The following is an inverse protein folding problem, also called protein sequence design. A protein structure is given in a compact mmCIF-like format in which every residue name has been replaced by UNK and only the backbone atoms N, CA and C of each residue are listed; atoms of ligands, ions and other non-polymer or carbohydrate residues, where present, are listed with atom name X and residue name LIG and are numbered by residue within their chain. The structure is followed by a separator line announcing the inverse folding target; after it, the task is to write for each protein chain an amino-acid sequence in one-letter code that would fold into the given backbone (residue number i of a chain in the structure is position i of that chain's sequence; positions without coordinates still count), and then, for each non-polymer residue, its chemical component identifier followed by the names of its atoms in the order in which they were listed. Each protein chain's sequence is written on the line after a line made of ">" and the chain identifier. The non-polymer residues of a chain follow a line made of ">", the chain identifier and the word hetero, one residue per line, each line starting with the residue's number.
data_IF_021781798278
#
_entry.id   IF_021781798278
#
_cell.length_a   1.000
_cell.length_b   1.000
_cell.length_c   1.000
_cell.angle_alpha   90.00
_cell.angle_beta   90.00
_cell.angle_gamma   90.00
#
_symmetry.space_group_name_H-M   'P 1'
#
loop_
_entity.id
_entity.type
_entity.pdbx_description
1 polymer ?
#
# COMPACT_ATOMS: atom_id res chain seq x y z
N UNK A 1 32.20 7.69 1.23
CA UNK A 1 31.19 6.89 -0.25
C UNK A 1 31.67 5.30 1.07
N UNK A 2 31.00 4.73 1.37
CA UNK A 2 31.33 3.49 2.01
C UNK A 2 30.87 1.81 0.98
N UNK A 3 30.30 2.56 -0.64
CA UNK A 3 30.25 1.45 -1.72
C UNK A 3 31.58 0.71 -2.04
N UNK A 4 32.90 1.18 -1.49
CA UNK A 4 33.80 1.06 -2.21
C UNK A 4 34.88 -0.20 -0.96
N UNK A 5 33.53 -0.25 0.04
CA UNK A 5 33.85 -1.27 0.72
C UNK A 5 33.10 -2.17 1.28
N UNK A 6 31.70 -2.15 0.55
CA UNK A 6 30.71 -3.23 0.42
C UNK A 6 30.72 -4.35 -0.82
N UNK A 7 30.18 -5.52 -0.66
CA UNK A 7 30.53 -6.41 -2.01
C UNK A 7 29.03 -7.30 -1.98
N UNK A 8 28.33 -7.52 -2.31
CA UNK A 8 27.13 -8.68 -2.59
C UNK A 8 27.43 -9.77 -2.75
N UNK A 9 27.19 -10.80 -1.83
CA UNK A 9 27.17 -12.61 -1.82
C UNK A 9 26.77 -12.74 -3.02
N UNK A 10 27.70 -13.71 -3.84
CA UNK A 10 27.48 -14.81 -5.00
C UNK A 10 27.58 -15.98 -4.76
N UNK A 11 26.39 -16.63 -4.85
CA UNK A 11 26.42 -17.85 -4.77
C UNK A 11 27.50 -19.14 -5.41
N UNK A 12 27.51 -18.39 -6.42
CA UNK A 12 28.78 -18.84 -7.55
C UNK A 12 29.87 -18.87 -7.42
N UNK A 13 30.40 -17.36 -6.71
CA UNK A 13 31.31 -17.15 -5.83
C UNK A 13 31.64 -17.30 -4.51
N UNK A 14 31.88 -18.20 -3.59
CA UNK A 14 31.21 -17.79 -1.82
C UNK A 14 32.86 -17.76 -1.80
N UNK A 15 34.09 -17.92 -2.33
CA UNK A 15 35.13 -18.09 -1.31
C UNK A 15 35.53 -16.22 -2.01
N UNK A 16 34.88 -15.52 -2.19
CA UNK A 16 35.00 -14.07 -2.04
C UNK A 16 34.80 -13.48 -1.14
N UNK A 17 34.04 -14.33 0.03
CA UNK A 17 33.47 -13.95 1.36
C UNK A 17 34.54 -14.10 2.12
N UNK A 18 35.52 -15.14 1.89
CA UNK A 18 36.78 -14.94 3.18
C UNK A 18 38.19 -14.35 2.58
N UNK A 19 38.29 -14.20 1.75
CA UNK A 19 38.93 -13.09 1.33
C UNK A 19 38.65 -11.60 1.31
N UNK A 20 37.64 -11.39 0.96
CA UNK A 20 37.04 -10.08 1.25
C UNK A 20 36.93 -9.37 2.58
N UNK A 21 35.97 -10.47 3.51
CA UNK A 21 35.24 -10.33 4.80
C UNK A 21 36.42 -10.87 5.86
N UNK A 22 36.46 -11.76 5.65
CA UNK A 22 37.77 -12.97 6.70
C UNK A 22 39.27 -12.33 6.94
N UNK A 23 39.74 -12.80 5.65
CA UNK A 23 41.47 -12.13 5.35
C UNK A 23 41.80 -10.48 5.38
N UNK A 24 40.07 -9.89 5.33
CA UNK A 24 40.63 -8.65 4.97
C UNK A 24 41.09 -7.61 6.30
N UNK A 25 42.10 -7.00 6.40
CA UNK A 25 42.38 -5.98 7.51
C UNK A 25 41.53 -4.71 7.62
N UNK A 26 40.45 -4.30 6.34
CA UNK A 26 39.99 -3.51 6.09
C UNK A 26 38.28 -2.88 6.63
N UNK A 27 38.03 -2.59 6.57
CA UNK A 27 36.56 -1.87 6.73
C UNK A 27 36.14 -2.65 5.40
N UNK A 28 35.12 -3.88 5.61
CA UNK A 28 34.26 -4.99 4.98
C UNK A 28 33.14 -5.24 5.36
N UNK A 29 32.09 -4.85 4.26
CA UNK A 29 30.87 -4.92 4.70
C UNK A 29 30.12 -5.87 3.21
N UNK A 30 29.45 -7.20 3.90
CA UNK A 30 29.21 -8.07 2.58
C UNK A 30 27.37 -8.12 3.03
N UNK A 31 27.02 -8.15 1.81
CA UNK A 31 25.33 -8.29 1.67
C UNK A 31 24.84 -9.57 1.26
N UNK A 32 23.98 -9.54 2.14
CA UNK A 32 23.49 -11.09 1.94
C UNK A 32 21.97 -11.48 1.71
N UNK A 33 21.56 -11.90 1.37
CA UNK A 33 19.98 -12.47 1.64
C UNK A 33 20.16 -13.70 2.26
N UNK A 34 19.16 -13.48 3.55
CA UNK A 34 18.71 -14.76 3.97
C UNK A 34 18.82 -15.93 3.72
N UNK A 35 18.52 -16.37 2.22
CA UNK A 35 18.20 -17.96 1.69
C UNK A 35 19.47 -18.14 1.45
N UNK A 36 20.93 -17.12 1.32
CA UNK A 36 21.87 -17.68 0.96
C UNK A 36 22.64 -18.23 2.16
N UNK A 37 22.48 -18.47 3.38
CA UNK A 37 22.89 -19.36 4.73
C UNK A 37 22.17 -19.75 5.80
N UNK A 38 20.64 -20.00 5.07
CA UNK A 38 19.71 -20.16 6.71
C UNK A 38 19.31 -21.68 6.57
N UNK A 39 19.78 -22.12 5.32
CA UNK A 39 19.97 -24.21 5.30
C UNK A 39 21.38 -24.32 5.20
N UNK A 40 21.55 -25.85 6.17
CA UNK A 40 22.61 -26.11 5.82
C UNK A 40 23.37 -27.10 4.95
N UNK A 41 22.59 -26.88 3.35
CA UNK A 41 23.08 -27.30 2.09
C UNK A 41 23.38 -26.06 1.43
N UNK A 42 23.30 -24.71 2.07
CA UNK A 42 23.92 -23.69 1.27
C UNK A 42 25.22 -23.70 1.08
N UNK A 43 25.74 -23.16 -0.33
CA UNK A 43 27.58 -23.38 -0.28
C UNK A 43 28.36 -23.22 0.63
N UNK A 44 28.07 -21.85 1.28
CA UNK A 44 28.30 -20.81 2.02
C UNK A 44 28.88 -21.74 3.63
N UNK A 45 27.94 -23.47 3.56
CA UNK A 45 27.89 -23.99 4.96
C UNK A 45 28.77 -24.84 4.71
N UNK A 46 28.62 -25.41 3.34
CA UNK A 46 29.55 -26.57 2.28
C UNK A 46 30.90 -26.80 2.94
N UNK A 47 31.23 -27.89 3.03
CA UNK A 47 32.78 -27.75 3.00
C UNK A 47 33.58 -27.72 1.72
N UNK A 48 34.55 -27.03 1.55
CA UNK A 48 34.90 -26.74 -0.56
C UNK A 48 35.94 -28.04 -0.43
N UNK A 49 36.28 -27.84 -1.48
CA UNK A 49 37.84 -29.18 -1.45
C UNK A 49 38.82 -29.44 -0.90
N UNK A 50 39.06 -28.09 -0.16
CA UNK A 50 40.37 -28.96 1.36
C UNK A 50 39.45 -28.64 2.37
N UNK A 51 38.34 -28.65 2.83
CA UNK A 51 37.66 -29.24 3.71
C UNK A 51 37.62 -28.01 4.81
N UNK A 52 37.30 -26.48 4.14
CA UNK A 52 37.34 -25.30 4.90
C UNK A 52 35.46 -25.11 4.80
N UNK A 53 35.11 -24.48 5.45
CA UNK A 53 33.47 -24.04 5.54
C UNK A 53 33.72 -22.15 5.77
N UNK A 54 33.19 -21.76 4.85
CA UNK A 54 33.37 -20.35 5.13
C UNK A 54 32.40 -19.80 6.50
N UNK A 55 31.29 -20.49 6.62
CA UNK A 55 30.53 -19.86 7.55
C UNK A 55 31.24 -20.25 9.28
N UNK A 56 32.23 -21.30 8.69
CA UNK A 56 33.02 -21.48 10.40
C UNK A 56 33.98 -20.09 10.35
N UNK A 57 34.69 -19.58 9.15
CA UNK A 57 35.28 -18.23 9.36
C UNK A 57 34.22 -16.97 9.54
N UNK A 58 33.38 -17.37 9.09
CA UNK A 58 32.53 -15.74 9.42
C UNK A 58 32.29 -16.31 10.79
N UNK A 59 32.13 -16.91 11.52
CA UNK A 59 31.69 -17.28 12.99
C UNK A 59 33.00 -16.58 13.72
N UNK A 60 33.97 -16.76 13.34
CA UNK A 60 35.58 -16.90 13.52
C UNK A 60 35.64 -15.45 14.04
N UNK A 61 35.12 -14.78 13.37
CA UNK A 61 35.33 -12.94 13.32
C UNK A 61 34.29 -12.22 14.32
N UNK A 62 33.38 -13.20 14.37
CA UNK A 62 32.62 -12.44 15.03
C UNK A 62 31.56 -11.00 14.61
N UNK A 63 31.31 -11.25 12.84
CA UNK A 63 31.04 -9.59 12.56
C UNK A 63 30.08 -8.95 13.64
N UNK A 64 29.49 -7.60 13.18
CA UNK A 64 28.70 -6.82 13.19
C UNK A 64 27.68 -7.56 12.29
N UNK A 65 26.24 -7.65 12.91
CA UNK A 65 25.15 -8.25 11.95
C UNK A 65 24.23 -6.90 11.65
N UNK A 66 23.78 -6.38 10.77
CA UNK A 66 22.70 -5.58 10.49
C UNK A 66 21.79 -6.15 9.68
N UNK A 67 20.31 -6.22 10.07
CA UNK A 67 19.18 -7.02 10.01
C UNK A 67 18.08 -5.34 9.72
N UNK A 68 17.92 -5.70 8.45
CA UNK A 68 16.35 -4.56 7.64
C UNK A 68 15.33 -5.59 7.99
N UNK A 69 14.35 -4.85 8.38
CA UNK A 69 13.13 -5.58 8.49
C UNK A 69 12.90 -7.15 9.30
N UNK A 70 13.24 -7.02 10.44
CA UNK A 70 13.80 -8.17 11.16
C UNK A 70 12.10 -9.14 11.54
N UNK A 71 11.29 -8.27 11.31
CA UNK A 71 9.63 -8.89 11.55
C UNK A 71 9.06 -10.26 10.65
N UNK A 72 10.57 -9.69 9.22
CA UNK A 72 10.11 -10.97 7.99
C UNK A 72 10.95 -12.27 8.89
N UNK A 73 11.79 -11.99 9.51
CA UNK A 73 12.75 -13.50 10.02
C UNK A 73 11.98 -13.98 11.52
N UNK A 74 12.09 -13.01 12.28
CA UNK A 74 11.49 -13.80 13.45
C UNK A 74 10.54 -15.00 13.47
N UNK A 75 9.96 -15.19 12.32
CA UNK A 75 9.08 -16.38 12.43
C UNK A 75 7.11 -15.99 13.75
N UNK A 76 7.00 -16.99 13.91
CA UNK A 76 5.34 -16.99 14.98
C UNK A 76 6.10 -17.18 16.20
N UNK A 77 4.99 -18.01 16.54
CA UNK A 77 5.20 -18.67 17.62
C UNK A 77 6.72 -19.70 17.98
N UNK A 78 7.12 -19.96 17.04
CA UNK A 78 8.54 -21.17 16.78
C UNK A 78 9.50 -20.07 16.37
N UNK A 79 10.77 -20.03 16.82
CA UNK A 79 12.03 -19.52 16.01
C UNK A 79 11.85 -19.68 14.47
N UNK A 80 12.69 -18.70 13.68
CA UNK A 80 12.33 -19.42 12.39
C UNK A 80 14.19 -19.67 12.05
N UNK A 81 14.38 -20.50 11.41
CA UNK A 81 15.31 -21.06 10.90
C UNK A 81 16.52 -19.98 9.98
N UNK A 82 15.84 -18.64 9.85
CA UNK A 82 16.50 -17.81 9.37
C UNK A 82 17.39 -17.36 11.08
N UNK A 83 16.38 -16.61 12.06
CA UNK A 83 16.81 -16.55 13.29
C UNK A 83 18.06 -17.19 13.65
N UNK A 84 17.57 -18.55 13.84
CA UNK A 84 18.61 -19.69 14.64
C UNK A 84 20.04 -19.44 13.39
N UNK A 85 20.19 -19.57 11.95
CA UNK A 85 21.23 -18.99 11.41
C UNK A 85 22.09 -17.81 11.46
N UNK A 86 21.17 -16.70 12.06
CA UNK A 86 22.05 -15.43 12.56
C UNK A 86 22.83 -15.59 13.83
N UNK A 87 21.71 -16.35 15.09
CA UNK A 87 22.34 -16.82 16.17
C UNK A 87 23.76 -17.66 16.35
N UNK A 88 23.68 -18.54 15.13
CA UNK A 88 24.04 -19.51 14.52
C UNK A 88 25.56 -18.43 14.42
N UNK A 89 25.98 -17.21 13.74
CA UNK A 89 26.83 -16.58 13.53
C UNK A 89 27.42 -16.16 14.46
N UNK A 90 27.21 -16.18 16.17
CA UNK A 90 27.58 -15.40 17.20
C UNK A 90 28.00 -14.30 17.06
N UNK A 91 26.76 -13.45 16.31
CA UNK A 91 27.79 -11.75 16.50
C UNK A 91 28.33 -11.06 17.12
N UNK A 92 29.43 -10.38 17.33
CA UNK A 92 29.85 -9.50 18.23
C UNK A 92 28.62 -8.70 18.92
N UNK A 93 27.41 -7.57 17.78
CA UNK A 93 25.81 -7.60 18.68
C UNK A 93 25.21 -7.11 16.91
N UNK A 94 23.91 -7.18 17.14
CA UNK A 94 22.80 -7.13 16.22
C UNK A 94 22.46 -5.81 16.07
N UNK A 95 22.45 -4.87 14.91
CA UNK A 95 21.77 -3.70 14.78
C UNK A 95 20.37 -4.55 14.02
N UNK A 96 19.27 -4.02 14.38
CA UNK A 96 17.93 -3.82 14.06
C UNK A 96 17.14 -2.43 13.94
N UNK A 97 16.73 -2.94 12.17
CA UNK A 97 15.91 -1.45 11.80
C UNK A 97 14.56 -2.17 11.21
N UNK A 98 13.52 -1.51 11.60
CA UNK A 98 12.27 -1.57 11.26
C UNK A 98 11.26 -0.41 11.71
N UNK A 99 10.51 -0.08 10.99
CA UNK A 99 9.87 0.59 11.18
C UNK A 99 8.33 -0.03 11.34
N UNK A 100 8.19 -1.43 12.12
CA UNK A 100 7.46 -2.22 12.28
C UNK A 100 7.59 -3.22 13.19
N UNK A 101 8.36 -3.49 14.17
CA UNK A 101 8.69 -4.44 15.35
C UNK A 101 7.74 -5.41 15.74
N UNK A 102 8.07 -6.34 15.49
CA UNK A 102 7.10 -7.45 16.83
C UNK A 102 7.95 -7.04 17.55
N UNK A 103 8.97 -7.17 17.88
CA UNK A 103 9.32 -7.47 19.36
C UNK A 103 10.48 -6.10 19.76
N UNK A 104 10.26 -5.77 20.50
CA UNK A 104 11.75 -4.88 20.86
C UNK A 104 12.45 -5.40 21.98
N UNK A 105 13.64 -5.41 21.19
CA UNK A 105 15.22 -5.76 21.99
C UNK A 105 16.07 -4.31 21.78
N UNK A 106 16.31 -3.93 23.37
CA UNK A 106 17.56 -3.00 23.71
C UNK A 106 17.24 -1.80 22.44
N UNK A 107 15.88 -1.21 22.91
CA UNK A 107 15.41 -0.02 21.84
C UNK A 107 16.56 1.24 22.02
N UNK A 108 17.73 1.43 21.18
CA UNK A 108 18.43 2.63 21.87
C UNK A 108 17.79 3.89 21.14
N UNK A 109 17.20 3.41 19.79
CA UNK A 109 16.37 5.29 19.17
C UNK A 109 15.45 4.34 18.30
N UNK A 110 14.44 5.76 18.35
CA UNK A 110 13.32 5.53 18.10
C UNK A 110 13.25 6.89 17.27
N UNK A 111 12.61 6.40 15.77
CA UNK A 111 11.83 7.82 14.97
C UNK A 111 10.69 6.92 14.62
N UNK A 112 9.53 7.34 14.97
CA UNK A 112 8.26 6.83 15.15
C UNK A 112 7.84 8.22 13.50
N UNK A 113 6.67 8.05 12.78
CA UNK A 113 5.84 8.82 11.79
C UNK A 113 5.69 10.37 12.76
N UNK A 114 5.64 10.26 14.11
CA UNK A 114 5.15 11.20 14.98
C UNK A 114 6.46 12.56 15.30
N UNK A 115 8.11 11.35 15.45
CA UNK A 115 8.75 12.55 16.03
C UNK A 115 9.24 12.64 14.09
N UNK A 116 9.10 12.06 13.58
CA UNK A 116 9.56 12.60 11.97
C UNK A 116 8.65 13.54 11.51
N UNK A 117 7.59 13.52 11.35
CA UNK A 117 6.28 14.56 11.16
C UNK A 117 7.03 16.14 12.05
N UNK A 118 6.90 15.75 13.27
CA UNK A 118 7.46 17.30 14.26
C UNK A 118 9.18 17.75 13.75
N UNK A 119 9.69 16.70 13.42
CA UNK A 119 10.96 17.25 12.97
C UNK A 119 11.01 18.19 11.52
N UNK A 120 10.01 17.93 10.48
CA UNK A 120 9.51 18.18 9.37
C UNK A 120 10.90 17.21 8.56
N UNK A 121 10.72 16.05 8.66
CA UNK A 121 11.81 14.91 8.33
C UNK A 121 10.50 14.82 6.85
N UNK A 122 9.80 14.35 7.12
CA UNK A 122 8.06 13.73 5.98
C UNK A 122 7.26 14.62 5.77
N UNK A 123 5.94 14.39 4.98
CA UNK A 123 5.49 15.04 4.10
C UNK A 123 4.00 14.87 5.40
N UNK A 124 2.96 15.55 5.78
CA UNK A 124 1.89 15.93 6.27
C UNK A 124 0.83 14.88 5.13
N UNK A 125 0.18 13.99 6.47
CA UNK A 125 -0.96 13.39 5.32
C UNK A 125 -1.94 14.38 5.68
N UNK A 126 -2.82 13.92 4.16
CA UNK A 126 -3.98 14.65 4.24
C UNK A 126 -5.15 13.37 3.80
N UNK A 127 -5.80 12.83 4.52
CA UNK A 127 -7.03 11.71 3.98
C UNK A 127 -8.06 12.08 3.30
N UNK A 128 -8.73 11.82 2.07
CA UNK A 128 -9.79 11.98 1.58
C UNK A 128 -10.16 10.92 1.21
N UNK A 129 -11.62 10.52 1.95
CA UNK A 129 -12.41 8.96 1.70
C UNK A 129 -13.56 9.45 0.56
N UNK A 130 -13.53 8.56 0.01
CA UNK A 130 -14.77 8.45 -0.48
C UNK A 130 -15.73 8.00 -0.18
N UNK A 131 -17.15 8.06 0.44
CA UNK A 131 -17.93 7.52 1.09
C UNK A 131 -19.18 7.22 -0.55
N UNK A 132 -19.23 6.13 -0.29
CA UNK A 132 -21.11 5.40 -1.24
C UNK A 132 -21.78 5.54 -0.28
N UNK A 133 -22.88 6.90 0.47
CA UNK A 133 -23.84 7.19 0.44
C UNK A 133 -25.00 6.15 0.42
N UNK A 134 -25.67 5.06 0.56
CA UNK A 134 -26.66 4.36 0.28
C UNK A 134 -27.37 5.82 0.39
N UNK A 135 -29.06 5.73 -0.54
CA UNK A 135 -30.08 6.73 0.17
C UNK A 135 -30.36 6.18 1.38
N UNK A 136 -30.58 6.74 2.65
CA UNK A 136 -31.50 6.52 3.51
C UNK A 136 -32.65 5.91 3.43
N UNK A 137 -32.99 6.37 2.13
CA UNK A 137 -34.92 6.26 1.45
C UNK A 137 -34.67 4.61 1.46
N UNK A 138 -33.29 3.78 0.94
CA UNK A 138 -33.39 2.70 0.19
C UNK A 138 -33.24 1.46 0.90
N UNK A 139 -33.95 0.65 1.06
CA UNK A 139 -34.10 -0.38 1.67
C UNK A 139 -32.99 -1.57 1.69
N UNK A 140 -32.13 -0.94 2.28
CA UNK A 140 -30.70 -1.94 2.22
C UNK A 140 -30.46 -2.58 3.41
N UNK A 141 -29.99 -4.07 2.60
CA UNK A 141 -29.67 -5.07 3.51
C UNK A 141 -28.33 -5.83 3.17
N UNK A 142 -27.91 -6.74 3.99
CA UNK A 142 -26.89 -6.76 3.42
C UNK A 142 -26.91 -8.42 4.48
N UNK A 143 -26.85 -9.40 3.66
CA UNK A 143 -25.97 -10.92 4.43
C UNK A 143 -25.11 -10.73 5.36
N UNK A 144 -24.29 -10.64 6.22
CA UNK A 144 -23.25 -10.70 6.63
C UNK A 144 -22.54 -12.00 6.82
N UNK A 145 -23.38 -12.66 7.63
CA UNK A 145 -22.57 -14.13 7.57
C UNK A 145 -23.86 -15.18 8.65
N UNK A 146 -23.53 -16.36 8.53
CA UNK A 146 -24.29 -17.32 9.58
C UNK A 146 -23.83 -17.36 10.45
N UNK A 147 -24.55 -17.48 11.60
CA UNK A 147 -24.13 -17.38 12.84
C UNK A 147 -24.07 -19.41 13.39
N UNK A 148 -23.59 -19.08 15.06
CA UNK A 148 -23.09 -20.99 15.27
C UNK A 148 -24.43 -21.22 15.70
N UNK A 149 -25.67 -19.69 15.95
CA UNK A 149 -26.73 -20.06 16.63
C UNK A 149 -27.85 -20.15 15.71
N UNK A 150 -27.72 -20.96 14.31
CA UNK A 150 -28.19 -21.10 13.42
C UNK A 150 -29.03 -19.83 12.73
N UNK A 151 -28.49 -18.60 12.76
CA UNK A 151 -28.81 -17.40 12.33
C UNK A 151 -28.57 -16.67 11.42
N UNK A 152 -29.08 -15.85 10.10
CA UNK A 152 -28.72 -15.02 9.77
C UNK A 152 -27.95 -13.48 10.37
N UNK A 153 -26.99 -13.27 10.09
CA UNK A 153 -26.23 -11.71 10.47
C UNK A 153 -26.75 -10.58 9.56
N UNK A 154 -27.63 -10.20 9.42
CA UNK A 154 -28.03 -9.04 8.78
C UNK A 154 -27.62 -7.65 8.65
N UNK A 155 -27.08 -6.85 7.97
CA UNK A 155 -26.93 -5.79 8.22
C UNK A 155 -28.01 -4.59 7.79
N UNK A 156 -28.69 -3.50 8.42
CA UNK A 156 -29.90 -2.76 7.73
C UNK A 156 -29.64 -1.37 7.80
N UNK A 157 -30.19 -0.72 7.57
CA UNK A 157 -30.84 0.61 8.37
C UNK A 157 -31.13 0.61 9.45
N UNK A 158 -31.30 1.52 11.00
CA UNK A 158 -31.95 1.27 11.95
C UNK A 158 -32.20 2.99 12.49
N UNK A 159 -33.15 3.06 12.87
CA UNK A 159 -33.31 4.13 13.57
C UNK A 159 -32.91 4.04 14.98
N UNK A 160 -32.61 5.06 15.36
CA UNK A 160 -31.95 5.22 17.11
C UNK A 160 -33.47 5.78 17.69
N UNK A 161 -33.53 5.72 18.57
CA UNK A 161 -34.61 6.42 19.93
C UNK A 161 -34.60 8.47 19.84
N UNK A 162 -33.63 9.14 19.32
CA UNK A 162 -33.31 10.12 18.88
C UNK A 162 -33.28 10.77 17.21
N UNK A 163 -33.78 9.55 16.28
CA UNK A 163 -34.45 9.81 15.23
C UNK A 163 -33.00 9.36 14.08
N UNK A 164 -32.00 9.41 14.66
CA UNK A 164 -30.85 8.97 13.71
C UNK A 164 -30.58 8.21 13.14
N UNK A 165 -30.35 7.84 11.85
CA UNK A 165 -30.59 6.71 11.06
C UNK A 165 -29.24 6.50 10.87
N UNK A 166 -28.40 4.61 11.21
CA UNK A 166 -27.48 4.41 11.13
C UNK A 166 -27.33 2.86 11.04
N UNK A 167 -26.31 2.33 10.14
CA UNK A 167 -25.87 1.16 9.97
C UNK A 167 -26.77 -0.40 11.20
N UNK A 168 -27.01 -0.67 11.57
CA UNK A 168 -27.33 -1.61 12.53
C UNK A 168 -26.75 -3.05 12.17
N UNK A 169 -26.12 -3.87 13.09
CA UNK A 169 -26.54 -5.32 12.83
C UNK A 169 -27.38 -6.52 13.79
N UNK A 170 -28.44 -7.26 13.36
CA UNK A 170 -28.78 -7.90 13.78
C UNK A 170 -29.16 -9.65 13.42
N UNK A 171 -29.14 -10.84 14.34
CA UNK A 171 -29.41 -11.47 13.91
C UNK A 171 -30.77 -12.66 14.17
N UNK A 172 -31.05 -12.63 12.56
CA UNK A 172 -32.28 -12.99 12.34
C UNK A 172 -32.67 -14.19 12.21
N UNK A 173 -33.89 -14.71 11.96
CA UNK A 173 -34.93 -16.21 12.19
C UNK A 173 -35.37 -16.02 10.95
N UNK A 174 -36.27 -16.75 10.61
CA UNK A 174 -37.77 -16.42 9.43
C UNK A 174 -38.36 -15.88 10.47
N UNK A 175 -39.55 -15.11 9.57
CA UNK A 175 -40.37 -14.65 9.76
C UNK A 175 -40.09 -13.07 10.90
N UNK A 176 -38.76 -13.09 10.80
CA UNK A 176 -38.43 -11.24 11.45
C UNK A 176 -38.54 -10.49 10.32
N UNK A 177 -39.24 -9.22 11.09
CA UNK A 177 -39.66 -8.18 10.39
C UNK A 177 -38.64 -6.97 10.16
N UNK A 178 -37.91 -6.48 8.57
CA UNK A 178 -36.79 -5.63 9.06
C UNK A 178 -38.01 -3.82 9.27
N UNK A 179 -39.25 -4.20 9.14
CA UNK A 179 -39.37 -2.95 9.81
C UNK A 179 -39.67 -2.23 11.26
N UNK A 180 -39.61 -3.89 12.23
CA UNK A 180 -39.25 -3.27 13.67
C UNK A 180 -37.70 -3.27 13.54
N UNK A 181 -37.57 -3.96 13.06
CA UNK A 181 -35.33 -4.20 13.54
C UNK A 181 -35.30 -3.21 13.19
N UNK A 182 -35.85 -2.37 12.14
CA UNK A 182 -35.42 -1.01 11.59
C UNK A 182 -35.54 0.09 12.65
N UNK A 183 -36.46 0.06 13.32
CA UNK A 183 -37.21 0.78 14.32
C UNK A 183 -38.13 1.66 13.68
N UNK A 184 -39.03 1.06 12.96
CA UNK A 184 -39.95 1.32 11.57
C UNK A 184 -39.91 2.39 10.74
N UNK A 185 -38.85 2.18 10.29
CA UNK A 185 -38.53 2.42 8.81
C UNK A 185 -39.29 2.54 7.96
N UNK A 186 -39.79 3.44 7.26
CA UNK A 186 -40.87 2.75 5.64
C UNK A 186 -40.52 2.36 4.42
N UNK A 187 -39.21 2.41 4.48
CA UNK A 187 -38.27 1.35 3.59
C UNK A 187 -38.36 0.40 4.07
N UNK A 188 -38.35 -0.14 4.99
CA UNK A 188 -38.57 -1.40 5.16
C UNK A 188 -40.16 -2.11 5.69
N UNK A 189 -41.03 -1.74 5.15
CA UNK A 189 -42.57 -1.60 5.37
C UNK A 189 -42.84 -3.06 4.71
N UNK A 190 -43.50 -4.64 4.91
CA UNK A 190 -43.60 -5.68 4.59
C UNK A 190 -42.53 -6.23 4.40
N UNK A 191 -40.90 -5.96 4.50
CA UNK A 191 -39.89 -6.90 4.48
C UNK A 191 -39.75 -7.56 5.59
N UNK A 192 -39.86 -8.94 4.97
CA UNK A 192 -39.19 -9.90 6.12
C UNK A 192 -38.91 -11.07 6.00
N UNK A 193 -37.78 -11.40 6.31
CA UNK A 193 -36.86 -13.13 6.39
C UNK A 193 -37.96 -13.82 6.08
N UNK A 194 -38.20 -14.70 4.76
CA UNK A 194 -38.96 -15.43 4.30
C UNK A 194 -38.71 -17.15 4.81
N UNK A 195 -37.94 -17.44 4.91
CA UNK A 195 -37.32 -18.69 5.24
C UNK A 195 -35.82 -18.53 6.55
N UNK A 196 -36.16 -19.73 7.14
CA UNK A 196 -34.82 -20.24 8.10
C UNK A 196 -33.80 -19.89 7.39
N UNK A 197 -32.93 -19.52 7.91
CA UNK A 197 -31.72 -18.91 7.51
C UNK A 197 -30.92 -20.40 7.45
N UNK A 198 -29.91 -21.00 5.96
CA UNK A 198 -29.24 -21.93 5.75
C UNK A 198 -27.45 -21.74 5.60
N UNK A 199 -26.81 -22.27 6.13
CA UNK A 199 -25.40 -21.99 5.83
C UNK A 199 -24.49 -21.85 4.79
N UNK A 200 -25.34 -23.01 3.38
CA UNK A 200 -25.66 -23.39 1.97
C UNK A 200 -26.30 -23.02 1.18
N UNK A 201 -27.53 -22.30 1.85
CA UNK A 201 -28.55 -21.37 0.72
C UNK A 201 -28.32 -19.94 0.75
N UNK A 202 -28.58 -19.06 0.05
CA UNK A 202 -29.01 -17.89 -0.15
C UNK A 202 -29.84 -17.53 1.04
N UNK A 203 -30.19 -16.39 1.33
CA UNK A 203 -31.06 -16.27 2.41
C UNK A 203 -32.00 -15.39 1.81
N UNK A 204 -33.11 -15.85 2.18
CA UNK A 204 -34.26 -15.53 1.06
C UNK A 204 -35.24 -14.27 2.34
N UNK A 205 -35.46 -13.57 1.88
CA UNK A 205 -36.08 -12.06 1.90
C UNK A 205 -37.14 -11.93 1.35
N UNK A 206 -38.58 -11.74 1.69
CA UNK A 206 -39.62 -11.25 0.64
C UNK A 206 -40.01 -9.60 0.87
N UNK A 207 -39.88 -9.24 -0.12
CA UNK A 207 -40.61 -8.13 -0.37
C UNK A 207 -41.75 -7.35 -1.01
N UNK A 208 -41.70 -6.49 -0.97
CA UNK A 208 -43.22 -5.94 -1.87
C UNK A 208 -43.31 -6.19 -3.32
N UNK A 209 -41.98 -5.65 -3.80
CA UNK A 209 -42.01 -5.38 -5.01
C UNK A 209 -40.96 -6.62 -5.71
N UNK A 210 -40.05 -7.38 -5.18
CA UNK A 210 -39.14 -8.19 -5.99
C UNK A 210 -38.96 -8.94 -4.46
N UNK A 211 -38.80 -10.73 -4.65
CA UNK A 211 -38.32 -11.41 -3.31
C UNK A 211 -36.19 -11.60 -3.65
N UNK A 212 -36.09 -11.12 -2.43
CA UNK A 212 -34.35 -10.55 -2.53
C UNK A 212 -33.34 -11.95 -1.97
N UNK A 213 -32.41 -12.21 -2.77
CA UNK A 213 -31.71 -13.52 -2.18
C UNK A 213 -30.63 -12.98 -2.25
N UNK A 214 -29.69 -13.08 -0.88
CA UNK A 214 -28.58 -12.56 -0.88
C UNK A 214 -27.38 -13.91 -0.33
N UNK A 215 -26.36 -14.02 -1.05
CA UNK A 215 -25.65 -14.76 -0.85
C UNK A 215 -24.82 -14.48 0.37
N UNK A 216 -23.90 -15.31 1.14
CA UNK A 216 -23.06 -14.92 2.13
C UNK A 216 -22.12 -13.30 1.66
N UNK A 217 -22.05 -12.45 2.52
CA UNK A 217 -21.41 -10.69 2.01
C UNK A 217 -22.14 -10.10 1.23
N UNK A 218 -22.85 -10.68 0.48
CA UNK A 218 -23.69 -9.97 -0.20
C UNK A 218 -25.10 -8.64 0.06
N UNK A 219 -25.23 -7.99 -0.42
CA UNK A 219 -26.09 -7.02 -0.25
C UNK A 219 -27.08 -6.38 -1.42
N UNK A 220 -28.48 -6.14 -1.11
CA UNK A 220 -29.25 -6.15 -2.00
C UNK A 220 -29.23 -4.63 -2.71
N UNK A 221 -28.03 -3.97 -2.68
CA UNK A 221 -27.79 -2.68 -2.82
C UNK A 221 -26.39 -2.65 -4.06
N UNK A 222 -26.53 -3.04 -5.17
CA UNK A 222 -25.41 -3.10 -5.83
C UNK A 222 -24.74 -1.64 -6.24
N UNK A 223 -23.62 -1.10 -5.38
CA UNK A 223 -22.86 -0.39 -6.08
C UNK A 223 -22.66 -0.60 -7.24
N UNK A 224 -22.45 0.61 -8.52
CA UNK A 224 -22.00 0.71 -9.78
C UNK A 224 -20.62 0.42 -9.14
N UNK A 225 -19.62 -0.78 -9.05
CA UNK A 225 -18.45 -0.17 -8.39
C UNK A 225 -17.32 0.02 -8.74
N UNK A 226 -17.91 0.87 -10.35
CA UNK A 226 -17.25 1.52 -10.76
C UNK A 226 -17.47 3.11 -10.42
N UNK A 227 -18.65 3.65 -10.48
CA UNK A 227 -18.49 4.75 -9.78
C UNK A 227 -17.71 5.30 -8.49
N UNK A 228 -17.56 4.47 -7.77
CA UNK A 228 -16.74 4.76 -6.80
C UNK A 228 -15.09 4.97 -7.02
N UNK A 229 -14.55 4.20 -8.27
CA UNK A 229 -13.74 3.73 -8.63
C UNK A 229 -13.37 4.86 -9.08
N UNK A 230 -14.55 5.47 -9.99
CA UNK A 230 -14.85 6.96 -11.12
C UNK A 230 -14.27 8.00 -9.96
N UNK A 231 -14.79 8.18 -8.72
CA UNK A 231 -14.76 9.30 -8.59
C UNK A 231 -13.79 9.38 -7.74
N UNK A 232 -12.95 8.25 -7.14
CA UNK A 232 -11.56 8.04 -6.46
C UNK A 232 -10.59 8.64 -7.71
N UNK A 233 -10.45 8.06 -8.69
CA UNK A 233 -9.49 8.70 -10.00
C UNK A 233 -9.75 10.03 -10.20
N UNK A 234 -11.35 10.11 -10.54
CA UNK A 234 -11.48 11.72 -10.47
C UNK A 234 -10.79 12.60 -9.60
N UNK A 235 -10.74 12.37 -8.30
CA UNK A 235 -10.02 12.75 -7.05
C UNK A 235 -9.08 13.11 -7.13
N UNK A 236 -8.43 11.84 -7.48
CA UNK A 236 -6.75 11.80 -7.86
C UNK A 236 -6.19 12.38 -8.86
N UNK A 237 -6.97 12.59 -9.86
CA UNK A 237 -5.83 13.18 -11.19
C UNK A 237 -6.40 14.75 -10.46
N UNK A 238 -7.19 15.16 -9.81
CA UNK A 238 -7.71 16.91 -9.25
C UNK A 238 -6.57 17.41 -8.61
N UNK A 239 -6.63 16.52 -7.51
CA UNK A 239 -5.04 16.52 -6.33
C UNK A 239 -3.65 16.97 -7.04
N UNK A 240 -4.01 15.71 -7.77
CA UNK A 240 -2.07 15.75 -8.59
C UNK A 240 -2.41 17.11 -9.07
N UNK A 241 -3.00 18.00 -9.99
CA UNK A 241 -2.78 19.20 -10.80
C UNK A 241 -3.17 20.19 -10.02
N UNK A 242 -3.75 20.27 -8.74
CA UNK A 242 -4.28 21.29 -7.57
C UNK A 242 -2.59 21.23 -7.24
N UNK A 243 -1.75 20.08 -6.53
CA UNK A 243 -0.89 20.27 -6.21
C UNK A 243 0.37 20.82 -7.32
N UNK A 244 0.51 20.16 -8.42
CA UNK A 244 1.18 20.44 -9.58
C UNK A 244 1.40 22.08 -9.42
N UNK A 245 0.39 22.32 -10.07
CA UNK A 245 0.11 23.99 -9.98
C UNK A 245 0.25 24.76 -8.54
N UNK A 246 -0.04 24.23 -7.77
CA UNK A 246 0.44 25.27 -6.08
C UNK A 246 1.64 25.04 -6.79
N UNK A 247 2.57 24.49 -6.40
CA UNK A 247 3.72 24.11 -6.34
C UNK A 247 4.84 25.18 -7.59
N UNK A 248 4.38 25.18 -8.73
CA UNK A 248 4.85 25.94 -9.44
C UNK A 248 4.33 27.49 -9.79
N UNK A 249 3.05 28.09 -9.16
CA UNK A 249 2.96 29.43 -8.21
C UNK A 249 3.57 29.38 -7.54
N UNK A 250 4.30 28.83 -6.29
CA UNK A 250 4.94 29.07 -5.41
C UNK A 250 6.77 28.97 -6.25
N UNK A 251 6.75 28.84 -7.63
CA UNK A 251 8.39 29.27 -7.91
C UNK A 251 8.86 27.91 -7.48
N UNK A 252 8.28 27.00 -7.11
CA UNK A 252 8.80 25.48 -6.54
C UNK A 252 9.07 24.60 -8.20
N UNK A 253 10.46 24.46 -8.87
CA UNK A 253 10.28 24.07 -9.68
C UNK A 253 10.50 21.81 -9.44
N UNK A 254 9.36 21.63 -8.74
CA UNK A 254 8.98 20.68 -8.35
C UNK A 254 8.07 19.61 -9.46
N UNK A 255 8.32 18.45 -9.88
CA UNK A 255 7.52 17.54 -10.62
C UNK A 255 6.62 16.49 -9.64
N UNK A 256 5.22 16.88 -9.64
CA UNK A 256 4.58 15.95 -8.88
C UNK A 256 4.25 14.41 -9.38
N UNK A 257 3.95 13.67 -8.70
CA UNK A 257 4.06 12.23 -8.69
C UNK A 257 2.61 11.62 -8.32
N UNK A 258 2.02 10.68 -9.11
CA UNK A 258 0.50 10.02 -8.50
C UNK A 258 0.58 8.87 -8.65
N UNK A 259 0.66 8.31 -7.45
CA UNK A 259 0.76 6.38 -7.13
C UNK A 259 -0.66 6.08 -7.08
N UNK A 260 -1.31 5.00 -7.54
CA UNK A 260 -2.68 4.40 -7.69
C UNK A 260 -2.26 2.68 -7.02
N UNK A 261 -2.64 2.00 -6.14
CA UNK A 261 -2.77 0.80 -5.74
C UNK A 261 -4.05 0.28 -6.48
N UNK A 262 -3.93 -0.99 -6.94
CA UNK A 262 -4.99 -1.54 -7.89
C UNK A 262 -4.73 -2.98 -6.76
N UNK A 263 -6.35 -3.44 -6.85
CA UNK A 263 -6.38 -4.77 -6.64
C UNK A 263 -6.05 -5.96 -7.67
N UNK A 264 -6.01 -5.68 -8.92
CA UNK A 264 -6.47 -6.86 -9.72
C UNK A 264 -5.47 -6.14 -11.36
N UNK A 265 -4.36 -6.49 -12.11
CA UNK A 265 -3.94 -5.82 -13.61
C UNK A 265 -4.57 -5.93 -14.25
N UNK A 266 -5.71 -6.82 -14.30
CA UNK A 266 -6.47 -6.67 -15.50
C UNK A 266 -7.61 -5.91 -15.79
N UNK A 267 -7.57 -4.87 -14.49
CA UNK A 267 -8.44 -3.80 -14.51
C UNK A 267 -7.51 -2.22 -15.17
N UNK A 268 -5.90 -2.64 -15.74
CA UNK A 268 -5.47 -1.78 -15.76
C UNK A 268 -4.89 -2.10 -17.20
N UNK A 269 -4.25 -3.82 -17.38
CA UNK A 269 -3.88 -4.37 -18.65
C UNK A 269 -4.51 -5.66 -18.80
N UNK A 270 -5.48 -5.53 -19.81
CA UNK A 270 -6.58 -6.65 -19.76
C UNK A 270 -6.17 -7.30 -21.35
N UNK A 271 -5.75 -8.46 -21.38
CA UNK A 271 -5.20 -9.13 -22.39
C UNK A 271 -6.32 -9.78 -23.15
N UNK A 272 -7.58 -9.44 -22.79
CA UNK A 272 -9.10 -10.19 -23.17
C UNK A 272 -9.65 -8.76 -24.32
N UNK A 273 -9.14 -7.49 -24.08
CA UNK A 273 -9.18 -6.10 -24.78
C UNK A 273 -8.98 -6.43 -26.02
N UNK A 274 -10.01 -5.96 -26.93
CA UNK A 274 -9.06 -5.36 -28.24
C UNK A 274 -7.68 -4.30 -28.25
N UNK A 275 -8.39 -3.71 -27.23
CA UNK A 275 -7.40 -2.38 -27.33
C UNK A 275 -5.90 -2.52 -26.18
N UNK A 276 -5.92 -3.81 -25.76
CA UNK A 276 -4.98 -4.07 -24.32
C UNK A 276 -5.39 -3.59 -22.68
N UNK A 277 -6.65 -2.17 -22.82
CA UNK A 277 -6.89 -1.88 -21.98
C UNK A 277 -7.54 -1.82 -20.84
N UNK A 278 -7.66 -2.18 -19.70
CA UNK A 278 -8.57 -2.82 -18.56
C UNK A 278 -9.44 -0.90 -18.08
N UNK A 279 -10.57 -1.76 -17.48
CA UNK A 279 -11.57 -0.70 -17.13
C UNK A 279 -11.13 0.30 -16.39
N UNK A 280 -10.05 0.30 -15.10
CA UNK A 280 -9.48 1.31 -14.67
C UNK A 280 -8.63 2.96 -15.30
N UNK A 281 -7.92 2.23 -16.45
CA UNK A 281 -7.59 2.57 -17.86
C UNK A 281 -8.38 3.87 -18.17
N UNK A 282 -9.51 3.07 -18.80
CA UNK A 282 -10.45 3.88 -20.03
C UNK A 282 -11.16 4.98 -18.48
N UNK A 283 -11.46 4.05 -17.72
CA UNK A 283 -11.89 5.76 -16.60
C UNK A 283 -11.00 6.66 -16.02
N UNK A 284 -9.96 6.53 -16.40
CA UNK A 284 -8.79 7.33 -15.97
C UNK A 284 -8.58 7.94 -17.18
N UNK A 285 -8.47 8.07 -18.40
CA UNK A 285 -8.33 7.99 -19.23
C UNK A 285 -9.49 9.37 -19.92
N UNK A 286 -10.63 8.84 -19.57
CA UNK A 286 -11.92 10.09 -19.59
C UNK A 286 -11.78 11.13 -18.71
N UNK A 287 -11.54 10.33 -17.65
CA UNK A 287 -11.65 12.08 -16.19
C UNK A 287 -9.97 12.26 -16.76
N UNK A 288 -9.12 11.97 -16.78
CA UNK A 288 -8.03 13.05 -17.58
C UNK A 288 -8.21 13.86 -18.35
N UNK A 289 -9.19 13.57 -19.46
CA UNK A 289 -9.61 14.23 -20.56
C UNK A 289 -10.71 15.63 -20.08
N UNK A 290 -11.54 15.17 -18.97
CA UNK A 290 -12.56 16.19 -18.43
C UNK A 290 -11.51 17.08 -17.84
N UNK A 291 -10.55 16.65 -16.82
CA UNK A 291 -10.00 17.29 -15.89
C UNK A 291 -8.62 18.53 -16.76
N UNK A 292 -7.91 18.12 -17.85
CA UNK A 292 -7.42 19.02 -19.16
C UNK A 292 -7.85 20.04 -19.40
N UNK A 293 -9.45 20.11 -19.46
CA UNK A 293 -10.16 20.77 -20.17
C UNK A 293 -10.59 22.00 -19.26
N UNK A 294 -10.66 21.17 -17.68
CA UNK A 294 -10.93 22.05 -16.55
C UNK A 294 -9.77 23.09 -16.01
N UNK A 295 -8.27 22.72 -16.04
CA UNK A 295 -7.13 23.16 -15.68
C UNK A 295 -6.57 24.02 -17.20
N UNK A 296 -7.39 23.87 -18.32
CA UNK A 296 -6.52 24.71 -19.44
C UNK A 296 -5.63 25.92 -19.15
N UNK A 297 -6.30 26.89 -18.72
CA UNK A 297 -5.85 28.14 -18.28
C UNK A 297 -4.45 27.98 -17.38
N UNK A 298 -4.24 26.81 -16.59
CA UNK A 298 -3.41 26.53 -15.89
C UNK A 298 -2.38 25.93 -16.86
N UNK A 299 -2.47 24.97 -17.78
CA UNK A 299 -1.50 24.14 -18.66
C UNK A 299 -0.97 25.24 -19.56
N UNK A 300 -1.66 26.21 -20.43
CA UNK A 300 -1.07 27.56 -20.71
C UNK A 300 -0.23 28.14 -20.50
N UNK A 301 -0.68 28.68 -19.13
CA UNK A 301 0.50 29.54 -18.24
C UNK A 301 1.94 28.68 -18.00
N UNK A 302 1.84 27.33 -17.64
CA UNK A 302 2.57 26.39 -17.23
C UNK A 302 3.38 25.83 -17.96
N UNK A 303 2.88 25.54 -19.73
CA UNK A 303 3.06 25.45 -20.75
C UNK A 303 4.47 24.43 -20.90
N UNK A 304 5.72 25.27 -20.06
CA UNK A 304 7.17 24.85 -20.64
C UNK A 304 7.19 23.51 -19.25
N UNK A 305 6.86 23.32 -18.62
CA UNK A 305 6.85 22.16 -17.21
C UNK A 305 5.70 20.93 -18.06
N UNK A 306 4.88 20.69 -19.02
CA UNK A 306 3.93 20.10 -19.48
C UNK A 306 4.13 19.58 -20.82
N UNK A 307 5.20 18.96 -21.44
CA UNK A 307 5.52 18.33 -22.62
C UNK A 307 4.59 17.34 -22.70
N UNK A 308 3.63 17.26 -23.94
CA UNK A 308 2.68 16.38 -24.19
C UNK A 308 1.37 15.75 -23.10
N UNK A 309 1.37 16.72 -22.46
CA UNK A 309 -0.06 16.53 -21.32
C UNK A 309 -1.58 16.27 -22.20
N UNK A 310 -1.70 16.40 -23.18
CA UNK A 310 -2.93 16.01 -24.11
C UNK A 310 -3.01 14.76 -24.40
N UNK A 311 -1.90 14.26 -24.62
CA UNK A 311 -1.42 12.14 -24.94
C UNK A 311 -1.42 12.20 -23.72
N UNK A 312 -2.71 11.08 -23.09
CA UNK A 312 -2.83 10.62 -21.82
C UNK A 312 -2.04 9.20 -21.97
N UNK A 313 -1.69 8.61 -22.74
CA UNK A 313 -0.81 7.49 -22.81
C UNK A 313 0.47 8.15 -22.73
N UNK A 314 0.95 9.10 -22.40
CA UNK A 314 2.04 9.60 -21.93
C UNK A 314 2.52 9.58 -20.62
N UNK A 315 1.41 10.30 -20.35
CA UNK A 315 1.11 11.04 -18.93
C UNK A 315 1.20 9.34 -17.58
N UNK A 316 0.79 8.79 -18.28
CA UNK A 316 0.55 7.26 -17.10
C UNK A 316 0.75 6.09 -17.46
N UNK A 317 1.24 5.20 -16.83
CA UNK A 317 2.02 3.92 -16.78
C UNK A 317 1.48 2.86 -15.89
N UNK A 318 1.63 1.20 -15.84
CA UNK A 318 1.25 0.76 -15.05
C UNK A 318 2.79 -0.38 -14.71
N UNK A 319 3.22 -0.69 -13.43
CA UNK A 319 4.20 -1.41 -12.73
C UNK A 319 4.05 -2.97 -12.28
N UNK A 320 3.58 -3.52 -13.61
CA UNK A 320 3.15 -5.03 -13.08
C UNK A 320 4.24 -6.14 -13.12
N UNK A 321 4.29 -7.06 -12.10
CA UNK A 321 4.77 -8.36 -12.51
C UNK A 321 4.04 -9.00 -13.85
N UNK A 322 5.28 -9.72 -14.50
CA UNK A 322 5.32 -10.41 -15.87
C UNK A 322 5.24 -12.19 -15.44
N UNK A 323 4.45 -12.57 -16.56
CA UNK A 323 5.01 -14.31 -16.34
C UNK A 323 6.05 -14.55 -17.24
N UNK A 324 6.09 -15.80 -17.66
CA UNK A 324 7.36 -16.41 -18.37
C UNK A 324 6.93 -15.93 -19.77
N UNK A 325 5.43 -15.80 -20.68
CA UNK A 325 4.72 -15.21 -21.90
C UNK A 325 4.79 -13.77 -21.39
N UNK A 326 5.66 -12.79 -20.77
CA UNK A 326 5.60 -11.37 -20.86
C UNK A 326 3.95 -10.88 -20.99
N UNK A 327 3.25 -11.62 -19.90
CA UNK A 327 1.76 -11.23 -19.63
C UNK A 327 1.43 -10.15 -18.34
N UNK A 328 1.25 -9.17 -17.87
CA UNK A 328 1.03 -8.84 -16.84
C UNK A 328 0.24 -9.87 -15.74
N UNK A 329 0.42 -9.87 -14.71
CA UNK A 329 -0.31 -10.92 -13.60
C UNK A 329 -0.40 -10.25 -12.50
N UNK A 330 -1.84 -10.97 -11.66
CA UNK A 330 -1.72 -11.26 -10.46
C UNK A 330 -0.71 -11.36 -9.77
N UNK A 331 0.13 -11.01 -8.93
CA UNK A 331 1.19 -11.92 -7.85
C UNK A 331 0.30 -12.44 -6.89
N UNK A 332 -0.47 -13.22 -6.85
CA UNK A 332 -1.28 -14.29 -5.90
C UNK A 332 -0.74 -14.43 -4.44
N UNK A 333 -1.52 -13.61 -3.48
CA UNK A 333 -0.83 -13.33 -2.40
C UNK A 333 0.22 -13.97 -2.19
N UNK A 334 1.26 -13.26 -1.35
CA UNK A 334 2.32 -13.99 -0.81
C UNK A 334 2.15 -14.95 -0.10
N UNK A 335 2.06 -16.51 -0.67
CA UNK A 335 2.48 -17.43 -0.19
C UNK A 335 3.88 -18.06 -0.29
N UNK A 336 4.56 -17.87 1.13
CA UNK A 336 6.15 -17.99 0.85
C UNK A 336 6.68 -19.48 0.47
N UNK A 337 6.22 -19.86 -0.53
CA UNK A 337 6.12 -21.04 -1.72
C UNK A 337 6.82 -20.27 -2.87
N UNK A 338 6.46 -19.62 -3.22
CA UNK A 338 7.10 -18.80 -4.94
C UNK A 338 8.56 -18.87 -4.69
N UNK A 339 9.41 -19.10 -4.87
CA UNK A 339 10.62 -18.79 -5.53
C UNK A 339 10.72 -17.91 -6.26
N UNK A 340 11.44 -16.76 -5.70
CA UNK A 340 12.47 -15.77 -6.30
C UNK A 340 12.98 -15.49 -7.68
N UNK A 341 13.08 -16.67 -7.83
CA UNK A 341 13.88 -17.10 -9.28
C UNK A 341 12.83 -17.25 -10.39
N UNK A 342 11.53 -17.43 -10.07
CA UNK A 342 10.48 -17.58 -11.33
C UNK A 342 9.70 -15.85 -11.65
N UNK A 343 9.88 -15.44 -10.87
CA UNK A 343 9.63 -13.95 -11.45
C UNK A 343 11.22 -13.33 -12.16
N UNK A 344 11.09 -13.57 -13.00
CA UNK A 344 11.67 -12.91 -13.87
C UNK A 344 11.45 -11.39 -14.40
N UNK A 345 11.74 -10.08 -14.13
CA UNK A 345 11.02 -8.78 -14.74
C UNK A 345 11.97 -9.07 -16.39
N UNK A 346 11.17 -9.30 -17.60
CA UNK A 346 11.37 -9.44 -18.03
C UNK A 346 10.93 -8.11 -19.54
N UNK A 347 11.91 -7.58 -19.22
CA UNK A 347 11.85 -6.25 -19.74
C UNK A 347 12.19 -6.03 -21.44
N UNK A 348 11.38 -7.16 -22.14
CA UNK A 348 12.30 -7.51 -24.14
C UNK A 348 11.23 -7.13 -24.84
N UNK A 349 10.33 -6.88 -24.87
CA UNK A 349 8.71 -7.31 -25.98
C UNK A 349 8.43 -5.91 -26.45
N UNK A 350 8.27 -4.91 -25.32
CA UNK A 350 6.81 -3.84 -25.97
C UNK A 350 7.68 -2.56 -25.15
N UNK A 351 8.50 -1.93 -26.41
CA UNK A 351 9.49 -0.72 -25.79
C UNK A 351 8.52 0.65 -25.25
N UNK A 352 7.09 0.70 -25.43
CA UNK A 352 6.75 1.88 -24.44
C UNK A 352 6.62 1.53 -22.94
N UNK A 353 6.42 0.11 -22.27
CA UNK A 353 6.32 -0.61 -21.09
C UNK A 353 7.62 -1.33 -20.62
N UNK A 354 8.74 -1.46 -21.65
CA UNK A 354 10.29 -1.47 -20.84
C UNK A 354 10.44 0.01 -20.51
N UNK A 355 10.28 1.18 -21.24
CA UNK A 355 10.81 2.41 -20.88
C UNK A 355 10.20 3.06 -19.57
N UNK A 356 8.27 2.37 -19.48
CA UNK A 356 7.74 2.75 -18.30
C UNK A 356 8.43 2.27 -16.88
N UNK A 357 8.60 0.65 -16.97
CA UNK A 357 9.45 0.17 -15.88
C UNK A 357 10.95 0.82 -15.62
N UNK A 358 11.55 1.07 -16.40
CA UNK A 358 12.99 1.71 -16.54
C UNK A 358 12.91 2.80 -15.53
N UNK A 359 11.95 3.66 -16.26
CA UNK A 359 11.83 5.23 -15.75
C UNK A 359 11.35 4.99 -14.09
N UNK A 360 10.35 4.31 -13.60
CA UNK A 360 10.55 3.76 -12.56
C UNK A 360 11.53 3.36 -12.15
N UNK A 361 11.80 2.15 -11.82
CA UNK A 361 12.47 1.54 -10.90
C UNK A 361 14.25 2.15 -10.96
N UNK A 362 15.27 2.47 -12.19
CA UNK A 362 16.41 2.93 -12.74
C UNK A 362 16.47 4.20 -12.71
N UNK A 363 15.90 4.85 -13.37
CA UNK A 363 15.65 6.41 -14.31
C UNK A 363 15.28 6.88 -13.03
N UNK A 364 14.81 7.24 -11.67
CA UNK A 364 14.41 7.69 -11.08
C UNK A 364 14.22 9.78 -11.23
N UNK A 365 15.44 10.01 -11.57
CA UNK A 365 15.92 11.46 -11.73
C UNK A 365 15.21 11.57 -13.00
N UNK A 366 15.09 11.08 -13.55
CA UNK A 366 14.54 11.25 -15.41
C UNK A 366 13.13 10.93 -14.81
N UNK A 367 12.25 10.45 -13.87
CA UNK A 367 11.15 10.25 -13.54
C UNK A 367 10.59 11.94 -12.99
N UNK A 368 11.39 12.46 -12.45
CA UNK A 368 11.06 13.88 -11.71
C UNK A 368 11.69 14.98 -12.65
N UNK A 369 12.01 14.56 -13.32
CA UNK A 369 11.93 15.62 -14.76
C UNK A 369 10.77 16.43 -15.49
N UNK A 370 10.35 17.41 -15.81
CA UNK A 370 9.71 17.76 -16.29
C UNK A 370 9.56 17.68 -17.70
N UNK A 371 10.58 17.09 -18.28
CA UNK A 371 11.01 16.88 -19.57
C UNK A 371 10.01 15.76 -19.76
N UNK A 372 9.70 15.21 -19.18
CA UNK A 372 9.78 13.41 -19.07
C UNK A 372 7.69 13.54 -18.37
N UNK A 373 6.88 13.19 -19.77
CA UNK A 373 5.36 13.36 -19.10
C UNK A 373 4.79 12.18 -18.13
N UNK A 374 5.54 11.58 -17.87
CA UNK A 374 5.18 10.56 -16.92
C UNK A 374 4.40 10.96 -15.76
N UNK A 375 3.68 11.27 -15.52
CA UNK A 375 3.15 11.28 -13.70
C UNK A 375 1.81 10.50 -13.14
N UNK A 376 1.65 9.52 -13.64
CA UNK A 376 0.55 8.58 -13.08
C UNK A 376 0.94 7.49 -12.98
N UNK A 377 1.39 6.61 -11.95
CA UNK A 377 1.48 5.31 -12.02
C UNK A 377 0.90 4.22 -11.51
N UNK A 378 0.34 3.21 -11.90
CA UNK A 378 -0.74 2.14 -11.37
C UNK A 378 0.66 1.42 -11.31
N UNK A 379 0.17 0.20 -9.71
CA UNK A 379 0.94 -0.59 -9.12
C UNK A 379 -0.18 -1.59 -8.71
N UNK A 380 0.32 -3.08 -8.74
CA UNK A 380 -0.68 -4.33 -8.05
C UNK A 380 0.34 -4.19 -7.16
N UNK A 381 1.56 -5.15 -6.67
CA UNK A 381 2.46 -5.57 -5.66
C UNK A 381 3.53 -5.58 -6.00
N UNK A 382 3.97 -4.87 -7.32
CA UNK A 382 5.78 -4.93 -7.38
C UNK A 382 6.31 -3.91 -7.47
N UNK A 383 5.36 -2.43 -6.66
CA UNK A 383 6.11 -1.51 -5.96
C UNK A 383 6.03 -1.54 -4.92
N UNK A 384 5.90 -3.00 -4.10
CA UNK A 384 5.75 -3.21 -2.95
C UNK A 384 6.83 -2.92 -1.82
N UNK A 385 8.05 -3.58 -2.27
CA UNK A 385 9.63 -3.43 -1.52
C UNK A 385 10.02 -2.61 -2.29
N UNK A 386 10.76 -2.28 -1.49
CA UNK A 386 12.28 -1.04 -2.82
C UNK A 386 11.83 -0.15 -3.30
N UNK A 387 10.72 0.06 -3.83
CA UNK A 387 10.55 1.35 -4.41
C UNK A 387 9.95 2.43 -3.46
N UNK A 388 11.10 3.68 -4.49
CA UNK A 388 10.46 5.12 -3.56
C UNK A 388 10.91 6.04 -4.17
N UNK A 389 9.66 7.18 -4.24
CA UNK A 389 10.25 8.61 -5.12
C UNK A 389 9.19 9.69 -4.18
N UNK A 390 10.60 10.54 -3.80
CA UNK A 390 10.42 11.58 -2.97
C UNK A 390 9.37 12.24 -3.93
N UNK A 391 9.05 12.65 -4.77
CA UNK A 391 7.92 13.37 -5.45
C UNK A 391 6.76 12.71 -5.41
N UNK A 392 6.35 11.84 -4.89
CA UNK A 392 4.79 11.29 -4.93
C UNK A 392 4.44 12.23 -3.60
N UNK A 393 2.64 12.44 -4.44
CA UNK A 393 2.02 13.74 -3.20
C UNK A 393 0.60 13.22 -3.62
N UNK A 394 0.23 12.36 -4.41
CA UNK A 394 -1.02 12.00 -4.50
C UNK A 394 -0.91 10.15 -4.23
N UNK A 395 -1.69 9.48 -3.31
CA UNK A 395 -1.76 8.03 -3.55
C UNK A 395 -3.21 7.71 -3.58
N UNK A 396 -3.72 7.05 -4.21
CA UNK A 396 -4.94 6.60 -4.54
C UNK A 396 -5.20 4.93 -4.31
N UNK A 397 -5.99 4.72 -3.44
CA UNK A 397 -6.20 3.12 -3.30
C UNK A 397 -7.30 2.84 -3.51
N UNK A 398 -7.01 2.06 -4.79
CA UNK A 398 -8.61 0.92 -5.56
C UNK A 398 -9.03 0.05 -5.06
N UNK A 399 -7.98 -0.32 -4.28
CA UNK A 399 -8.30 -2.43 -3.08
C UNK A 399 -9.31 -1.91 -2.20
N UNK A 400 -9.83 -3.10 -2.06
CA UNK A 400 -10.89 -3.15 -1.24
C UNK A 400 -10.36 -3.58 -0.20
N UNK A 401 -9.14 -4.36 -0.25
CA UNK A 401 -8.47 -4.78 1.48
C UNK A 401 -7.00 -4.71 1.50
N UNK A 402 -6.99 -5.25 2.71
CA UNK A 402 -5.49 -4.73 3.09
C UNK A 402 -5.15 -4.64 4.57
N UNK A 403 -4.21 -5.64 5.19
CA UNK A 403 -3.56 -5.24 6.28
C UNK A 403 -3.08 -3.96 6.97
N UNK A 404 -3.30 -3.22 8.04
CA UNK A 404 -3.07 -1.78 8.23
C UNK A 404 -1.31 -2.03 8.18
N UNK A 405 -0.23 -3.21 7.98
CA UNK A 405 1.06 -3.05 8.06
C UNK A 405 1.18 -2.41 6.58
N UNK A 406 0.35 -3.49 5.63
CA UNK A 406 0.56 -3.44 4.13
C UNK A 406 -0.04 -1.65 3.78
N UNK A 407 -0.99 -1.02 4.64
CA UNK A 407 -1.48 0.27 3.92
C UNK A 407 -0.07 1.20 4.71
N UNK A 408 0.34 0.94 5.84
CA UNK A 408 1.16 1.62 6.37
C UNK A 408 2.72 1.58 5.76
N UNK A 409 2.81 0.44 4.68
CA UNK A 409 4.13 0.64 3.88
C UNK A 409 3.74 1.19 2.92
N UNK A 410 2.34 1.10 2.32
CA UNK A 410 1.66 2.20 0.98
C UNK A 410 2.19 3.20 1.37
N UNK A 411 1.35 3.94 1.93
CA UNK A 411 1.50 5.36 2.73
C UNK A 411 3.22 5.87 2.71
N UNK A 412 3.87 5.07 3.58
CA UNK A 412 4.94 5.38 3.90
C UNK A 412 5.80 5.85 2.41
N UNK A 413 5.80 4.70 1.42
CA UNK A 413 6.29 5.32 -0.17
C UNK A 413 6.34 6.82 -0.46
N UNK A 414 5.17 7.05 -0.06
CA UNK A 414 4.97 9.18 -0.48
C UNK A 414 5.36 9.90 0.17
N UNK A 415 5.82 9.28 1.76
CA UNK A 415 6.30 10.17 3.03
C UNK A 415 7.60 11.52 2.98
N UNK A 416 8.34 10.53 1.96
CA UNK A 416 9.95 11.47 1.48
C UNK A 416 9.53 13.17 1.28
N UNK A 417 10.52 13.59 2.22
CA UNK A 417 10.32 15.39 1.45
C UNK A 417 10.70 15.53 0.02
N UNK A 418 10.03 16.47 -0.50
CA UNK A 418 9.93 16.25 -2.38
C UNK A 418 11.53 16.96 -2.61
N UNK A 419 11.82 16.21 -3.56
CA UNK A 419 13.34 17.13 -3.97
C UNK A 419 12.85 18.08 -5.78
N UNK A 420 13.88 19.35 -5.76
CA UNK A 420 13.31 20.14 -7.26
C UNK A 420 14.34 18.96 -8.45
N UNK A 421 14.15 19.64 -9.21
CA UNK A 421 14.67 19.10 -10.12
C UNK A 421 16.37 19.49 -10.43
N UNK A 422 16.82 19.76 -9.02
CA UNK A 422 18.33 20.15 -9.23
C UNK A 422 18.83 19.14 -7.70
N UNK A 423 17.95 17.67 -7.22
CA UNK A 423 17.94 17.55 -6.42
C UNK A 423 17.93 17.51 -4.59
N UNK A 424 17.62 19.14 -4.47
CA UNK A 424 17.45 19.81 -3.25
C UNK A 424 16.12 19.48 -2.82
N UNK A 425 16.29 18.92 -1.45
CA UNK A 425 15.44 19.08 -0.71
C UNK A 425 14.04 20.26 -0.34
N UNK A 426 12.58 20.02 -0.68
CA UNK A 426 11.68 21.02 -0.18
C UNK A 426 11.53 20.75 1.13
N UNK A 427 11.91 21.82 1.82
CA UNK A 427 11.70 21.62 3.55
C UNK A 427 10.40 22.75 4.13
N UNK A 428 9.28 23.18 3.02
CA UNK A 428 8.53 24.02 3.37
C UNK A 428 7.41 23.16 3.80
N UNK A 429 7.09 23.02 5.01
CA UNK A 429 5.85 22.31 5.45
C UNK A 429 4.73 22.34 5.26
N UNK A 430 4.57 23.50 4.56
CA UNK A 430 2.63 24.12 3.78
C UNK A 430 2.26 23.38 2.80
N UNK A 431 3.95 23.13 1.88
CA UNK A 431 3.85 22.39 0.62
C UNK A 431 4.05 21.08 0.82
N UNK A 432 4.67 20.53 1.55
CA UNK A 432 5.08 19.55 1.96
C UNK A 432 3.62 18.37 2.51
N UNK A 433 2.86 18.10 1.58
CA UNK A 433 1.71 17.61 2.04
C UNK A 433 1.06 16.38 1.21
N UNK A 434 1.12 14.89 1.52
CA UNK A 434 0.59 14.11 0.98
C UNK A 434 -0.79 13.89 1.11
N UNK A 435 -1.84 13.70 -0.56
CA UNK A 435 -2.86 13.24 -0.16
C UNK A 435 -3.74 11.76 -0.46
N UNK A 436 -3.79 11.37 0.11
CA UNK A 436 -4.36 9.83 0.32
C UNK A 436 -5.71 10.19 -0.02
N UNK A 437 -6.40 9.29 -1.31
CA UNK A 437 -7.47 8.88 -1.34
C UNK A 437 -7.56 7.63 -1.34
N UNK A 438 -9.22 7.05 -0.75
CA UNK A 438 -9.17 5.91 0.02
C UNK A 438 -10.70 5.90 0.28
N UNK A 439 -11.21 4.45 -0.15
CA UNK A 439 -12.36 4.07 0.19
C UNK A 439 -12.92 3.74 1.54
N UNK A 440 -13.68 3.66 1.86
CA UNK A 440 -14.77 3.28 3.05
C UNK A 440 -14.00 2.24 4.08
N UNK A 441 -12.99 1.43 3.66
CA UNK A 441 -11.99 0.58 4.35
C UNK A 441 -11.26 1.35 4.32
N UNK A 442 -10.78 2.37 4.59
CA UNK A 442 -9.37 3.32 4.99
C UNK A 442 -10.23 4.29 6.29
N UNK A 443 -11.10 4.46 6.61
CA UNK A 443 -11.69 5.13 7.76
C UNK A 443 -11.16 4.67 9.00
N UNK A 444 -11.36 3.52 9.05
CA UNK A 444 -10.73 2.33 10.40
C UNK A 444 -9.33 2.56 10.17
N UNK A 445 -8.31 2.76 9.28
CA UNK A 445 -6.57 2.69 8.90
C UNK A 445 -6.63 4.54 9.57
N UNK A 446 -7.48 5.53 8.94
CA UNK A 446 -6.79 6.74 9.52
C UNK A 446 -7.50 6.72 10.94
N UNK A 447 -8.33 6.01 11.84
CA UNK A 447 -8.64 6.11 13.46
C UNK A 447 -7.12 5.02 13.89
N UNK A 448 -6.07 3.94 13.08
CA UNK A 448 -5.61 3.21 13.78
C UNK A 448 -4.16 4.29 13.63
N UNK A 449 -4.27 5.28 12.23
CA UNK A 449 -2.78 6.30 12.24
C UNK A 449 -3.55 7.07 13.40
N UNK A 450 -4.35 8.12 13.48
CA UNK A 450 -4.58 8.39 14.50
C UNK A 450 -4.27 7.61 16.33
N UNK A 451 -4.75 6.79 16.38
CA UNK A 451 -4.24 5.56 17.29
C UNK A 451 -3.11 5.44 17.46
N UNK A 452 -2.29 4.92 17.12
CA UNK A 452 -0.89 5.22 16.72
C UNK A 452 0.10 6.32 17.17
N UNK A 453 -0.22 7.58 16.39
CA UNK A 453 0.03 9.06 16.94
C UNK A 453 -0.22 9.04 18.50
N UNK A 454 -1.32 9.03 19.28
CA UNK A 454 -2.11 8.74 20.52
C UNK A 454 -1.28 8.47 21.39
N UNK A 455 -0.72 6.83 20.77
CA UNK A 455 -0.31 6.01 21.55
C UNK A 455 1.51 6.36 21.36
N UNK A 456 2.05 6.84 20.36
CA UNK A 456 3.41 7.26 20.43
C UNK A 456 3.49 8.79 21.24
N UNK A 457 2.45 8.88 21.60
CA UNK A 457 2.24 10.92 22.45
C UNK A 457 2.31 10.16 24.08
N UNK A 458 2.11 8.72 24.31
CA UNK A 458 1.74 7.95 25.55
C UNK A 458 0.53 9.11 26.53
N UNK A 459 -0.41 8.97 25.51
CA UNK A 459 -1.13 10.07 25.77
C UNK A 459 -2.61 9.05 26.31
N UNK A 460 -2.20 8.81 27.93
CA UNK A 460 -3.75 8.90 28.50
C UNK A 460 -5.04 9.79 28.11
N UNK A 461 -6.33 9.32 27.70
CA UNK A 461 -7.14 10.15 27.62
C UNK A 461 -7.89 11.04 28.71
N UNK A 462 -7.09 11.24 29.47
CA UNK A 462 -7.60 11.98 30.48
C UNK A 462 -6.47 12.36 31.68
N UNK A 463 -5.10 12.58 31.12
CA UNK A 463 -3.76 13.93 31.42
C UNK A 463 -3.61 14.79 30.29
N UNK A 464 -3.99 16.09 30.48
CA UNK A 464 -3.67 17.28 29.49
C UNK A 464 -2.44 17.62 30.13
N UNK A 465 -1.35 16.71 29.48
CA UNK A 465 0.13 17.60 30.29
C UNK A 465 0.49 18.93 29.46
N UNK A 466 1.06 19.89 29.99
CA UNK A 466 1.53 20.76 29.84
C UNK A 466 2.28 21.32 28.04
N UNK A 467 2.78 19.90 27.45
CA UNK A 467 3.80 19.98 26.37
C UNK A 467 2.46 19.77 25.32
N UNK A 468 1.55 19.61 26.02
CA UNK A 468 0.10 19.23 24.56
C UNK A 468 -0.27 20.48 24.49
N UNK A 469 -0.70 21.09 25.35
CA UNK A 469 -0.94 22.47 25.68
C UNK A 469 -0.20 23.82 24.75
N UNK A 470 1.20 23.17 24.64
CA UNK A 470 2.16 24.54 23.92
C UNK A 470 2.44 24.13 22.25
N UNK A 471 2.20 22.58 22.11
CA UNK A 471 2.20 21.84 20.56
C UNK A 471 0.68 22.16 20.32
N UNK A 472 -0.58 22.38 20.94
CA UNK A 472 -1.76 22.85 20.13
C UNK A 472 -1.68 24.17 19.78
N UNK A 473 -0.94 24.90 20.58
CA UNK A 473 -0.64 26.46 20.41
C UNK A 473 -0.09 27.10 19.59
N UNK A 474 0.67 26.08 18.85
CA UNK A 474 1.35 26.60 17.92
C UNK A 474 1.25 26.35 16.43
#
# INVERSE_FOLDING_TARGET
>A
DLSKYSFIYNTNNPKEVSSKLVESNDLSICVMNIQAFNKSKNKIRQEDEYGQIIWDDIKYIRPIVIIDEPQKIEGGKKKSKSLEAIEDIEPLFVLRYSATHKKLYNQIYKLDSYAAYQQNLVKKITVKTVHSEIPKSYPYIRYKSFTKDLRARIEIFSQDQGGKIRFKSFDVLAGASLEELSGGLSQYKNIFVASQPHKLQPLYISAPDEDIYLEQGQSNYEFEPNETVRIQIKLAIRSHFDKQFELLRKGKKIKALSLFFIDSVAKVRDNDAPDGRGEYLRIFDEEYQKAIKAYKGQFEKYKEYFPDYENVQQVREGYFAVDKKNNAVDVAGWNSNVNDEDVKLNAKSQEDIDRGVELILEKKDELISFNEPLAFIFSHSALREGWDNPNVFTLCTLKASGSDIAKKQEIGRGLRLPVDITGNRCIDSNLNELTVIANDYYDHFAEVLQKDFNDSMNFNKNEITADILISTLK
#
